data_IF_130863539847
#
_entry.id   IF_130863539847
#
_cell.length_a   1.000
_cell.length_b   1.000
_cell.length_c   1.000
_cell.angle_alpha   90.00
_cell.angle_beta   90.00
_cell.angle_gamma   90.00
#
_symmetry.space_group_name_H-M   'P 1'
#
loop_
_entity.id
_entity.type
_entity.pdbx_description
1 polymer ?
#
# COMPACT_ATOMS: atom_id res chain seq x y z
N UNK A 1 16.95 43.64 -1.48
CA UNK A 1 15.61 43.44 -2.20
C UNK A 1 15.55 42.43 -3.09
N UNK A 2 15.86 40.97 -2.46
CA UNK A 2 15.75 40.30 -3.02
C UNK A 2 14.07 39.53 -3.57
N UNK A 3 13.77 39.43 -5.17
CA UNK A 3 12.62 38.93 -5.58
C UNK A 3 12.61 37.54 -5.86
N UNK A 4 12.07 36.09 -5.82
CA UNK A 4 11.95 35.21 -5.66
C UNK A 4 10.85 34.75 -6.86
N UNK A 5 11.35 35.03 -7.81
CA UNK A 5 10.81 34.34 -8.79
C UNK A 5 10.32 32.80 -8.79
N UNK A 6 9.14 32.48 -8.33
CA UNK A 6 8.33 31.02 -8.06
C UNK A 6 8.10 30.95 -9.70
N UNK A 7 8.64 29.85 -10.14
CA UNK A 7 8.21 29.87 -11.60
C UNK A 7 7.73 28.81 -11.51
N UNK A 8 6.10 28.45 -10.86
CA UNK A 8 5.04 27.41 -11.44
C UNK A 8 4.79 27.08 -12.81
N UNK A 9 5.68 26.42 -13.24
CA UNK A 9 5.92 26.50 -14.44
C UNK A 9 5.69 24.70 -14.84
N UNK A 10 4.32 24.33 -14.50
CA UNK A 10 3.73 23.08 -15.33
C UNK A 10 3.94 21.66 -14.43
N UNK A 11 3.56 21.99 -13.01
CA UNK A 11 2.97 20.31 -12.42
C UNK A 11 1.89 20.22 -12.97
N UNK A 12 2.07 19.72 -14.39
CA UNK A 12 0.62 18.86 -15.44
C UNK A 12 1.06 17.42 -14.32
N UNK A 13 -0.05 17.76 -13.05
CA UNK A 13 -0.59 16.52 -12.56
C UNK A 13 -1.02 15.42 -13.09
N UNK A 14 -0.27 14.93 -14.08
CA UNK A 14 -0.99 13.24 -14.24
C UNK A 14 -1.42 12.75 -12.99
N UNK A 15 -2.61 12.85 -12.63
CA UNK A 15 -3.65 11.91 -11.75
C UNK A 15 -2.79 10.76 -11.82
N UNK A 16 -1.77 10.41 -10.34
CA UNK A 16 -1.84 9.10 -10.63
C UNK A 16 -2.92 8.66 -9.75
N UNK A 17 -3.32 7.46 -10.30
CA UNK A 17 -4.36 6.62 -9.54
C UNK A 17 -3.97 6.47 -8.25
N UNK A 18 -4.77 6.36 -7.15
CA UNK A 18 -5.17 5.88 -6.02
C UNK A 18 -3.99 5.10 -5.39
N UNK A 19 -4.23 3.74 -6.49
CA UNK A 19 -3.45 3.02 -6.28
C UNK A 19 -1.66 2.72 -6.09
N UNK A 20 -1.39 3.84 -7.54
CA UNK A 20 0.24 4.36 -7.76
C UNK A 20 0.55 4.91 -6.10
N UNK A 21 -0.43 5.69 -5.82
CA UNK A 21 -0.17 6.96 -4.16
C UNK A 21 -0.04 5.88 -3.32
N UNK A 22 -0.35 5.32 -3.04
CA UNK A 22 -0.21 3.69 -2.15
C UNK A 22 0.65 2.76 -2.13
N UNK A 23 1.16 3.21 -3.19
CA UNK A 23 2.23 1.87 -3.49
C UNK A 23 3.19 2.49 -3.24
N UNK A 24 3.38 4.09 -4.14
CA UNK A 24 4.79 4.82 -3.82
C UNK A 24 4.72 5.37 -2.45
N UNK A 25 3.73 5.70 -1.60
CA UNK A 25 3.52 5.71 0.20
C UNK A 25 4.59 4.56 0.71
N UNK A 26 3.55 3.11 0.32
CA UNK A 26 4.21 2.40 0.81
C UNK A 26 6.11 1.85 0.70
N UNK A 27 5.73 2.09 -0.33
CA UNK A 27 7.68 1.36 -0.78
C UNK A 27 8.10 3.00 0.01
N UNK A 28 7.86 4.17 0.05
CA UNK A 28 8.86 4.91 0.86
C UNK A 28 9.10 5.00 1.97
N UNK A 29 8.46 4.41 2.25
CA UNK A 29 8.49 3.98 4.01
C UNK A 29 8.98 2.31 4.09
N UNK A 30 9.09 1.59 3.38
CA UNK A 30 9.84 0.65 2.86
C UNK A 30 8.98 -1.22 3.53
N UNK A 31 7.88 -0.60 3.32
CA UNK A 31 6.39 -1.18 3.86
C UNK A 31 5.79 -2.08 2.39
N UNK A 32 5.81 -3.36 2.83
CA UNK A 32 5.25 -4.00 1.41
C UNK A 32 3.45 -4.53 1.98
N UNK A 33 2.83 -4.17 1.39
CA UNK A 33 1.32 -4.70 2.07
C UNK A 33 0.88 -5.77 1.02
N UNK A 34 0.66 -7.07 1.38
CA UNK A 34 0.35 -8.31 0.76
C UNK A 34 -1.39 -8.54 0.75
N UNK A 35 -1.89 -8.56 -0.20
CA UNK A 35 -3.39 -9.46 -0.11
C UNK A 35 -3.67 -10.56 -0.31
N UNK A 36 -3.71 -11.49 1.35
CA UNK A 36 -4.13 -13.15 1.72
C UNK A 36 -4.69 -13.95 0.07
N UNK A 37 -5.66 -13.02 -0.39
CA UNK A 37 -6.68 -13.94 -0.93
C UNK A 37 -5.93 -13.71 -2.65
N UNK A 38 -4.65 -13.07 -2.68
CA UNK A 38 -4.01 -13.00 -4.18
C UNK A 38 -3.94 -13.97 -4.28
N UNK A 39 -4.24 -14.55 -6.00
CA UNK A 39 -3.81 -15.43 -6.55
C UNK A 39 -2.43 -16.19 -6.94
N UNK A 40 -1.35 -15.07 -6.96
CA UNK A 40 -0.44 -15.09 -7.06
C UNK A 40 0.52 -15.92 -5.88
N UNK A 41 0.12 -15.89 -4.53
CA UNK A 41 -0.28 -16.77 -3.38
C UNK A 41 -0.21 -17.96 -3.49
N UNK A 42 0.67 -18.85 -3.34
CA UNK A 42 0.85 -20.37 -3.31
C UNK A 42 -0.31 -20.39 -1.89
N UNK A 43 -0.53 -21.68 -1.40
CA UNK A 43 -1.21 -22.07 -0.08
C UNK A 43 -0.26 -21.87 0.71
N UNK A 44 0.85 -22.21 0.88
CA UNK A 44 2.15 -22.62 1.83
C UNK A 44 2.34 -20.96 1.98
N UNK A 45 2.50 -20.15 0.76
CA UNK A 45 2.41 -18.29 1.56
C UNK A 45 1.07 -17.78 2.01
N UNK A 46 0.37 -18.41 1.57
CA UNK A 46 -0.90 -17.77 2.20
C UNK A 46 -1.28 -18.20 4.04
N UNK A 47 -0.60 -19.22 3.91
CA UNK A 47 -0.44 -19.91 5.29
C UNK A 47 0.31 -19.53 6.35
N UNK A 48 1.66 -18.81 5.17
CA UNK A 48 2.94 -18.37 6.25
C UNK A 48 2.40 -16.96 6.61
N UNK A 49 1.98 -16.59 5.72
CA UNK A 49 1.36 -15.07 6.24
C UNK A 49 0.32 -14.62 7.30
N UNK A 50 -0.77 -15.63 6.97
CA UNK A 50 -1.50 -15.69 8.05
C UNK A 50 -1.00 -16.20 9.40
N UNK A 51 0.18 -16.69 9.66
CA UNK A 51 0.57 -17.67 10.80
C UNK A 51 1.25 -16.08 11.53
N UNK A 52 2.10 -15.49 10.54
CA UNK A 52 3.13 -14.09 10.67
C UNK A 52 1.77 -12.88 11.50
N UNK A 53 0.68 -13.29 10.49
CA UNK A 53 -0.35 -12.26 10.45
C UNK A 53 -1.11 -12.65 12.03
N UNK A 54 -1.37 -13.75 12.79
CA UNK A 54 -1.90 -14.25 14.04
C UNK A 54 -0.52 -13.94 15.04
N UNK A 55 0.85 -13.97 15.10
CA UNK A 55 1.73 -13.69 15.87
C UNK A 55 1.58 -12.22 15.81
N UNK A 56 1.90 -11.36 15.01
CA UNK A 56 2.29 -9.90 14.82
C UNK A 56 0.97 -8.64 15.30
N UNK A 57 -0.40 -9.49 15.17
CA UNK A 57 -1.56 -9.29 15.32
C UNK A 57 -2.91 -9.53 16.27
N UNK A 58 -2.37 -11.09 16.16
CA UNK A 58 -3.73 -11.65 16.97
C UNK A 58 -4.39 -12.18 16.05
N UNK A 59 -5.11 -12.99 16.80
CA UNK A 59 -6.43 -13.50 15.71
C UNK A 59 -6.86 -12.25 14.94
N UNK A 60 -7.22 -12.54 13.37
CA UNK A 60 -7.72 -11.24 12.33
C UNK A 60 -8.98 -11.79 12.62
N UNK A 61 -9.94 -10.80 13.52
CA UNK A 61 -11.34 -10.89 13.52
C UNK A 61 -12.07 -11.03 12.54
N UNK A 62 -12.66 -11.89 11.81
CA UNK A 62 -13.08 -12.15 10.48
C UNK A 62 -13.79 -10.63 9.93
N UNK A 63 -13.17 -9.99 9.17
CA UNK A 63 -13.78 -8.68 8.22
C UNK A 63 -15.36 -9.06 8.47
N UNK A 64 -16.25 -8.45 8.66
CA UNK A 64 -17.54 -8.84 8.20
C UNK A 64 -17.73 -9.00 6.10
N UNK A 65 -18.56 -9.81 5.86
CA UNK A 65 -18.35 -10.19 4.30
C UNK A 65 -18.24 -8.87 3.59
N UNK A 66 -17.82 -8.24 2.73
CA UNK A 66 -18.22 -7.33 1.92
C UNK A 66 -19.10 -7.48 0.79
N UNK A 67 -20.14 -6.57 1.02
CA UNK A 67 -21.53 -7.36 0.25
C UNK A 67 -20.89 -6.77 -1.28
#
# INVERSE_FOLDING_TARGET
MISIRTSTQGLATTRRSEEQVKADGWHGVGVLAIHMDDDRLTDFERQFLENLGTEFYGERCAAPPKP
#
